data_IF_543951649963
#
_entry.id   IF_543951649963
#
_cell.length_a   1.000
_cell.length_b   1.000
_cell.length_c   1.000
_cell.angle_alpha   90.00
_cell.angle_beta   90.00
_cell.angle_gamma   90.00
#
_symmetry.space_group_name_H-M   'P 1'
#
loop_
_entity.id
_entity.type
_entity.pdbx_description
1 polymer ?
#
# COMPACT_ATOMS: atom_id res chain seq x y z
N UNK A 1 25.89 -32.38 -14.60
CA UNK A 1 26.47 -31.96 -13.05
C UNK A 1 27.22 -30.25 -13.53
N UNK A 2 26.21 -29.42 -12.67
CA UNK A 2 26.86 -28.30 -12.79
C UNK A 2 27.85 -27.66 -11.65
N UNK A 3 28.83 -26.90 -12.81
CA UNK A 3 30.26 -26.94 -12.14
C UNK A 3 30.24 -25.01 -12.15
N UNK A 4 31.99 -24.98 -11.60
CA UNK A 4 31.99 -23.03 -11.36
C UNK A 4 32.19 -22.61 -12.59
N UNK A 5 32.66 -23.46 -13.78
CA UNK A 5 32.59 -23.07 -15.08
C UNK A 5 31.78 -22.08 -15.92
N UNK A 6 30.55 -23.14 -15.81
CA UNK A 6 29.07 -22.80 -15.97
C UNK A 6 28.11 -21.24 -15.52
N UNK A 7 28.78 -21.37 -14.21
CA UNK A 7 28.61 -19.13 -14.10
C UNK A 7 29.54 -18.63 -14.74
N UNK A 8 28.67 -17.65 -14.50
CA UNK A 8 29.69 -15.86 -15.16
C UNK A 8 30.14 -15.52 -13.87
N UNK A 9 31.06 -14.45 -14.05
CA UNK A 9 32.30 -13.68 -13.22
C UNK A 9 31.57 -13.05 -11.94
N UNK A 10 29.90 -12.24 -12.50
CA UNK A 10 29.11 -12.09 -11.41
C UNK A 10 28.28 -13.18 -10.26
N UNK A 11 27.93 -14.19 -11.11
CA UNK A 11 28.01 -15.41 -9.99
C UNK A 11 28.35 -15.71 -9.64
N UNK A 12 29.69 -16.04 -9.79
CA UNK A 12 31.21 -16.75 -8.86
C UNK A 12 31.56 -15.70 -8.01
N UNK A 13 31.27 -14.19 -8.20
CA UNK A 13 31.62 -13.15 -6.92
C UNK A 13 30.65 -13.31 -5.96
N UNK A 14 29.47 -13.51 -5.83
CA UNK A 14 28.39 -13.34 -5.25
C UNK A 14 28.14 -14.89 -4.51
N UNK A 15 28.70 -16.01 -5.01
CA UNK A 15 29.24 -17.13 -4.41
C UNK A 15 30.42 -17.21 -3.21
N UNK A 16 31.74 -16.53 -4.06
CA UNK A 16 32.78 -16.53 -3.23
C UNK A 16 32.11 -15.50 -1.97
N UNK A 17 31.35 -14.24 -1.89
CA UNK A 17 31.07 -13.74 -0.94
C UNK A 17 30.26 -15.00 0.54
N UNK A 18 29.19 -15.41 -0.50
CA UNK A 18 28.65 -16.22 0.29
C UNK A 18 29.36 -17.46 1.21
N UNK A 19 30.69 -17.83 0.42
CA UNK A 19 31.40 -18.72 1.07
C UNK A 19 32.49 -17.88 2.11
N UNK A 20 32.26 -16.84 2.09
CA UNK A 20 33.46 -15.62 3.29
C UNK A 20 34.71 -15.28 2.25
N UNK A 21 34.90 -15.35 1.11
CA UNK A 21 35.77 -15.21 0.30
C UNK A 21 35.74 -13.74 -0.49
N UNK A 22 36.70 -12.55 -0.02
CA UNK A 22 36.88 -11.41 -0.33
C UNK A 22 36.91 -11.43 -2.43
N UNK A 23 35.49 -10.88 -2.99
CA UNK A 23 36.25 -11.35 -4.21
C UNK A 23 36.96 -9.50 -5.14
N UNK A 24 37.87 -10.04 -5.61
CA UNK A 24 38.74 -9.27 -6.28
C UNK A 24 38.03 -8.64 -7.51
N UNK A 25 37.70 -7.35 -8.01
CA UNK A 25 37.05 -7.40 -9.46
C UNK A 25 38.79 -7.27 -10.51
N UNK A 26 39.56 -7.35 -9.97
CA UNK A 26 40.66 -7.71 -11.26
C UNK A 26 41.05 -9.19 -11.66
N UNK A 27 40.83 -9.87 -10.42
CA UNK A 27 41.00 -11.55 -10.60
C UNK A 27 40.32 -11.91 -12.03
N UNK A 28 40.75 -12.95 -12.98
CA UNK A 28 40.50 -13.57 -13.86
C UNK A 28 39.60 -14.89 -13.03
N UNK A 29 38.68 -15.37 -14.24
CA UNK A 29 37.45 -15.65 -14.21
C UNK A 29 38.50 -17.29 -13.37
N UNK A 30 39.25 -17.70 -13.99
CA UNK A 30 40.11 -19.02 -13.44
C UNK A 30 40.83 -18.58 -11.94
N UNK A 31 40.96 -17.54 -11.81
CA UNK A 31 42.13 -17.18 -10.80
C UNK A 31 40.88 -17.36 -9.39
N UNK A 32 39.78 -16.63 -10.08
CA UNK A 32 37.99 -16.89 -9.08
C UNK A 32 37.42 -18.14 -8.86
N UNK A 33 37.43 -19.27 -10.09
CA UNK A 33 37.28 -20.69 -9.22
C UNK A 33 38.48 -21.54 -8.66
N UNK A 34 39.25 -21.05 -8.99
CA UNK A 34 40.84 -21.26 -7.88
C UNK A 34 40.44 -21.46 -6.73
N UNK A 35 40.10 -19.90 -5.97
CA UNK A 35 40.12 -19.32 -4.83
C UNK A 35 38.68 -20.08 -4.34
N UNK A 36 37.88 -20.21 -5.19
CA UNK A 36 36.74 -20.54 -4.28
C UNK A 36 36.72 -22.28 -4.08
N UNK A 37 37.62 -22.75 -4.96
CA UNK A 37 38.40 -24.54 -4.54
C UNK A 37 38.56 -24.89 -3.54
N UNK A 38 39.84 -23.45 -2.91
CA UNK A 38 40.89 -23.76 -2.31
C UNK A 38 40.24 -23.15 -0.97
N UNK A 39 39.22 -22.85 -0.41
CA UNK A 39 38.42 -22.28 0.61
C UNK A 39 38.04 -23.39 1.62
N UNK A 40 38.29 -24.61 1.34
CA UNK A 40 38.64 -25.88 2.20
C UNK A 40 36.58 -25.98 2.52
N UNK A 41 35.76 -25.57 1.39
CA UNK A 41 34.52 -26.04 1.86
C UNK A 41 33.88 -27.20 1.69
N UNK A 42 32.99 -27.40 2.69
CA UNK A 42 32.67 -29.15 1.85
C UNK A 42 31.69 -29.39 0.88
N UNK A 43 32.41 -30.59 -0.03
CA UNK A 43 31.89 -30.38 -1.66
C UNK A 43 30.32 -30.44 -1.50
N UNK A 44 29.52 -31.00 -0.54
CA UNK A 44 28.37 -31.09 -1.13
C UNK A 44 27.29 -29.77 -1.03
N UNK A 45 27.64 -29.14 0.18
CA UNK A 45 27.82 -27.26 0.07
C UNK A 45 28.40 -26.68 -1.03
N UNK A 46 29.17 -27.13 -1.62
CA UNK A 46 29.50 -25.99 -2.71
C UNK A 46 28.88 -26.89 -4.11
N UNK A 47 28.55 -27.83 -3.93
CA UNK A 47 27.35 -28.09 -4.77
C UNK A 47 26.01 -27.69 -5.34
N UNK A 48 25.75 -27.24 -3.71
CA UNK A 48 24.38 -26.99 -3.71
C UNK A 48 24.66 -25.59 -3.82
N UNK A 49 25.78 -24.88 -3.69
CA UNK A 49 25.44 -23.53 -3.97
C UNK A 49 25.90 -22.98 -5.48
N UNK A 50 26.82 -24.06 -6.23
CA UNK A 50 26.79 -23.68 -7.55
C UNK A 50 25.40 -24.23 -8.41
N UNK A 51 24.61 -25.17 -7.81
CA UNK A 51 23.35 -25.42 -8.52
C UNK A 51 22.46 -24.13 -8.05
N UNK A 52 22.32 -23.53 -6.70
CA UNK A 52 21.58 -22.55 -7.10
C UNK A 52 22.08 -20.93 -7.55
N UNK A 53 23.18 -20.63 -7.92
CA UNK A 53 23.35 -19.79 -8.33
C UNK A 53 23.33 -19.87 -10.76
N UNK A 54 23.68 -21.18 -11.02
CA UNK A 54 23.36 -21.52 -11.95
C UNK A 54 21.71 -21.34 -12.14
N UNK A 55 20.88 -21.92 -11.47
CA UNK A 55 19.59 -21.46 -11.62
C UNK A 55 18.86 -20.02 -11.88
N UNK A 56 19.79 -19.02 -10.95
CA UNK A 56 19.52 -17.79 -10.56
C UNK A 56 20.13 -17.22 -12.51
N UNK A 57 20.77 -18.11 -12.78
CA UNK A 57 21.18 -17.96 -14.61
C UNK A 57 20.18 -18.19 -15.33
N UNK A 58 19.23 -19.09 -15.54
CA UNK A 58 17.92 -19.23 -16.03
C UNK A 58 17.28 -18.76 -15.98
N UNK A 59 16.87 -17.37 -15.04
CA UNK A 59 15.92 -16.94 -14.96
C UNK A 59 16.09 -15.51 -16.39
N UNK A 60 15.48 -15.53 -16.72
CA UNK A 60 15.59 -14.28 -17.78
C UNK A 60 15.24 -12.99 -17.05
N UNK A 61 16.07 -11.76 -16.87
CA UNK A 61 15.71 -10.99 -16.07
C UNK A 61 14.56 -10.18 -17.08
N UNK A 62 13.69 -10.20 -16.83
CA UNK A 62 12.32 -9.53 -16.74
C UNK A 62 13.35 -8.24 -17.52
N UNK A 63 13.14 -7.96 -18.43
CA UNK A 63 13.45 -6.15 -18.98
C UNK A 63 12.65 -5.45 -18.15
N UNK A 64 12.85 -4.20 -18.18
CA UNK A 64 11.61 -2.85 -17.73
C UNK A 64 10.61 -2.90 -18.38
N UNK A 65 10.98 -2.95 -19.93
CA UNK A 65 9.87 -2.68 -20.51
C UNK A 65 8.61 -4.19 -20.31
N UNK A 66 9.01 -5.39 -20.22
CA UNK A 66 8.38 -6.23 -20.15
C UNK A 66 7.75 -6.25 -18.59
N UNK A 67 8.47 -5.49 -17.53
CA UNK A 67 7.30 -5.27 -16.60
C UNK A 67 6.55 -4.28 -16.19
N UNK A 68 6.81 -3.64 -17.53
CA UNK A 68 5.68 -2.39 -17.59
C UNK A 68 4.60 -2.80 -18.09
N UNK A 69 5.02 -3.78 -19.57
CA UNK A 69 4.03 -4.18 -20.01
C UNK A 69 2.66 -5.33 -19.01
N UNK A 70 3.36 -5.86 -18.24
CA UNK A 70 3.05 -6.46 -17.39
C UNK A 70 1.79 -5.92 -16.56
N UNK A 71 2.49 -4.65 -15.85
CA UNK A 71 1.88 -3.65 -14.64
C UNK A 71 0.78 -2.95 -15.61
N UNK A 72 1.02 -2.34 -16.86
CA UNK A 72 -0.11 -2.18 -17.75
C UNK A 72 -1.56 -2.66 -17.85
N UNK A 73 -1.10 -4.10 -18.06
CA UNK A 73 -1.81 -5.37 -18.50
C UNK A 73 -3.01 -5.21 -17.11
N UNK A 74 -2.42 -5.27 -15.66
CA UNK A 74 -2.67 -5.87 -14.53
C UNK A 74 -3.58 -4.46 -14.31
N UNK A 75 -3.10 -3.04 -14.55
CA UNK A 75 -4.20 -1.99 -14.50
C UNK A 75 -5.11 -1.31 -15.21
N UNK A 76 -5.20 -2.17 -16.20
CA UNK A 76 -6.57 -1.79 -16.81
C UNK A 76 -7.51 -3.45 -16.56
N UNK A 77 -6.69 -4.08 -15.91
CA UNK A 77 -7.61 -5.17 -15.32
C UNK A 77 -8.65 -4.37 -14.03
N UNK A 78 -7.86 -4.18 -13.33
CA UNK A 78 -8.40 -3.16 -12.46
C UNK A 78 -8.90 -2.25 -12.48
N UNK A 79 -9.01 -1.31 -13.72
CA UNK A 79 -10.10 -0.31 -14.31
C UNK A 79 -11.34 -1.15 -14.73
N UNK A 80 -10.91 -1.78 -15.70
CA UNK A 80 -12.16 -2.38 -15.87
C UNK A 80 -13.02 -3.32 -14.62
N UNK A 81 -12.48 -3.95 -13.69
CA UNK A 81 -13.11 -4.63 -12.85
C UNK A 81 -14.11 -2.92 -11.49
N UNK A 82 -13.12 -2.21 -11.78
CA UNK A 82 -13.89 -0.93 -10.97
C UNK A 82 -14.80 -0.12 -11.80
N UNK A 83 -14.98 -0.28 -13.57
CA UNK A 83 -15.75 0.17 -14.14
C UNK A 83 -17.08 -0.62 -13.54
N UNK A 84 -17.02 -2.20 -13.80
CA UNK A 84 -17.44 -2.99 -13.55
C UNK A 84 -18.50 -2.78 -11.60
N UNK A 85 -17.90 -2.62 -11.24
CA UNK A 85 -18.26 -2.70 -9.52
C UNK A 85 -19.11 -1.37 -9.75
N UNK A 86 -18.51 -0.01 -10.37
CA UNK A 86 -19.21 1.14 -10.51
C UNK A 86 -20.83 1.13 -11.19
N UNK A 87 -20.79 0.17 -12.61
CA UNK A 87 -22.27 -0.12 -12.48
C UNK A 87 -22.98 -0.88 -11.96
N UNK A 88 -23.05 -2.29 -11.54
CA UNK A 88 -23.49 -2.65 -10.22
C UNK A 88 -23.79 -1.82 -8.98
N UNK A 89 -23.02 -0.97 -8.48
CA UNK A 89 -23.41 -0.07 -7.63
C UNK A 89 -24.68 1.19 -8.11
N UNK A 90 -24.58 1.72 -9.31
CA UNK A 90 -25.99 2.54 -10.27
C UNK A 90 -27.01 1.39 -10.66
N UNK A 91 -27.05 -0.18 -10.83
CA UNK A 91 -28.03 -0.41 -10.79
C UNK A 91 -28.29 -1.23 -9.71
N UNK A 92 -27.88 -1.16 -8.41
CA UNK A 92 -28.52 -1.10 -7.00
C UNK A 92 -28.69 0.44 -6.45
N UNK A 93 -28.73 1.10 -6.71
CA UNK A 93 -28.78 2.89 -6.23
C UNK A 93 -30.33 2.91 -7.19
N UNK A 94 -30.63 2.58 -8.52
CA UNK A 94 -31.81 2.87 -8.82
C UNK A 94 -32.65 1.71 -8.57
N UNK A 95 -32.40 0.45 -8.22
CA UNK A 95 -33.19 -0.37 -7.61
C UNK A 95 -33.76 -0.19 -6.01
N UNK A 96 -32.79 0.70 -5.26
CA UNK A 96 -33.05 1.05 -3.71
C UNK A 96 -33.90 2.20 -4.01
N UNK A 97 -34.17 3.05 -4.89
CA UNK A 97 -34.76 4.31 -4.97
C UNK A 97 -36.18 4.06 -5.75
N UNK A 98 -36.65 2.70 -5.83
CA UNK A 98 -37.97 2.49 -6.58
C UNK A 98 -38.94 1.75 -5.23
N UNK A 99 -38.33 1.86 -3.83
CA UNK A 99 -39.05 0.88 -2.94
C UNK A 99 -39.89 1.45 -1.79
N UNK A 100 -39.14 2.84 -1.39
CA UNK A 100 -40.14 3.58 0.22
C UNK A 100 -39.58 5.32 0.08
N UNK A 101 -40.76 5.92 -0.53
CA UNK A 101 -41.42 6.49 0.07
C UNK A 101 -41.46 6.67 1.42
N UNK A 102 -40.07 7.06 2.35
CA UNK A 102 -40.13 7.49 3.96
C UNK A 102 -39.62 7.94 4.68
N UNK A 103 -39.45 8.89 5.44
CA UNK A 103 -38.32 9.44 6.04
C UNK A 103 -37.26 8.78 6.30
N UNK A 104 -36.75 8.50 5.80
CA UNK A 104 -34.88 7.86 6.63
C UNK A 104 -33.83 8.28 5.99
N UNK A 105 -33.15 9.37 7.11
CA UNK A 105 -31.95 9.65 6.18
C UNK A 105 -30.69 8.64 5.75
N UNK A 106 -30.73 8.44 4.40
CA UNK A 106 -29.76 7.20 3.95
C UNK A 106 -28.50 8.17 4.33
N UNK A 107 -27.57 7.22 4.67
CA UNK A 107 -26.46 7.74 4.73
C UNK A 107 -25.56 7.92 3.40
N UNK A 108 -25.60 8.90 2.86
CA UNK A 108 -25.51 9.09 1.23
C UNK A 108 -24.13 9.21 1.44
N UNK A 109 -23.09 8.37 0.16
CA UNK A 109 -21.91 8.86 -0.03
C UNK A 109 -21.31 10.08 -0.51
N UNK A 110 -22.08 11.08 -0.50
CA UNK A 110 -22.17 12.44 -0.80
C UNK A 110 -21.49 13.19 0.19
N UNK A 111 -20.41 13.86 -0.45
CA UNK A 111 -19.03 14.30 0.50
C UNK A 111 -19.64 15.70 0.89
N UNK A 112 -20.27 16.12 -0.21
CA UNK A 112 -21.00 17.80 0.51
C UNK A 112 -22.03 17.94 1.32
N UNK A 113 -23.36 16.16 1.25
CA UNK A 113 -24.54 15.77 2.38
C UNK A 113 -23.40 15.43 4.05
N UNK A 114 -22.31 14.95 3.70
CA UNK A 114 -21.73 14.46 4.86
C UNK A 114 -21.15 15.65 5.64
N UNK A 115 -20.76 16.51 5.14
CA UNK A 115 -20.30 18.20 5.03
C UNK A 115 -21.15 18.90 5.83
N UNK A 116 -22.21 18.82 5.36
CA UNK A 116 -23.63 19.01 5.93
C UNK A 116 -24.09 18.94 6.97
N UNK A 117 -24.16 17.52 7.38
CA UNK A 117 -23.94 16.47 8.40
C UNK A 117 -23.33 17.32 9.65
N UNK A 118 -22.02 16.89 9.62
CA UNK A 118 -21.11 17.76 10.58
C UNK A 118 -20.95 19.03 10.98
N UNK A 119 -21.47 19.56 10.48
CA UNK A 119 -21.63 20.84 10.49
C UNK A 119 -22.71 21.06 11.38
N UNK A 120 -24.13 19.98 10.97
CA UNK A 120 -25.06 20.49 11.46
C UNK A 120 -25.46 19.90 13.04
N UNK A 121 -24.20 19.02 13.56
CA UNK A 121 -24.33 18.24 15.12
C UNK A 121 -23.22 19.22 15.86
N UNK A 122 -22.30 20.34 15.67
CA UNK A 122 -21.80 21.09 16.36
C UNK A 122 -22.44 22.66 15.86
N UNK A 123 -22.88 23.01 17.29
CA UNK A 123 -23.49 24.42 16.89
C UNK A 123 -22.42 25.47 16.96
N UNK A 124 -22.67 26.80 16.00
CA UNK A 124 -21.33 27.39 15.91
C UNK A 124 -20.92 28.09 17.51
N UNK A 125 -19.60 28.23 17.96
CA UNK A 125 -18.87 28.31 19.43
C UNK A 125 -18.97 27.25 20.20
N UNK A 126 -19.43 25.90 19.88
CA UNK A 126 -19.43 24.28 20.40
C UNK A 126 -18.16 24.07 20.01
N UNK A 127 -17.52 23.59 20.47
CA UNK A 127 -16.51 22.21 20.88
C UNK A 127 -17.00 20.58 21.01
N UNK A 128 -16.24 19.67 20.08
CA UNK A 128 -16.66 18.54 20.62
C UNK A 128 -15.06 17.45 20.30
N UNK A 129 -15.37 16.67 20.90
CA UNK A 129 -13.74 15.82 20.92
C UNK A 129 -13.79 14.57 20.02
N UNK A 130 -12.54 14.48 19.06
CA UNK A 130 -13.21 13.47 18.13
C UNK A 130 -13.52 12.34 18.84
N UNK A 131 -13.46 11.81 19.97
CA UNK A 131 -13.93 10.27 20.60
C UNK A 131 -15.69 10.86 20.29
N UNK A 132 -16.45 11.67 20.92
CA UNK A 132 -17.65 12.28 20.81
C UNK A 132 -18.38 12.23 19.77
N UNK A 133 -17.79 12.79 18.54
CA UNK A 133 -17.99 12.63 17.09
C UNK A 133 -18.30 11.14 16.63
N UNK A 134 -17.01 10.38 16.96
CA UNK A 134 -17.03 9.05 16.16
C UNK A 134 -17.72 8.70 17.13
N UNK A 135 -18.51 8.49 18.32
CA UNK A 135 -19.56 7.68 18.96
C UNK A 135 -20.79 7.88 18.67
N UNK A 136 -21.18 9.80 17.71
CA UNK A 136 -22.47 9.44 17.31
C UNK A 136 -22.75 8.01 16.18
N UNK A 137 -23.61 7.95 16.29
CA UNK A 137 -24.37 6.49 15.07
C UNK A 137 -24.03 6.57 14.15
N UNK A 138 -25.03 7.86 13.61
CA UNK A 138 -24.75 8.14 12.09
C UNK A 138 -23.57 8.40 11.54
N UNK A 139 -22.42 8.92 12.65
CA UNK A 139 -21.05 8.82 12.55
C UNK A 139 -20.35 7.67 11.69
N UNK A 140 -20.28 6.59 13.08
CA UNK A 140 -20.16 5.34 12.70
C UNK A 140 -20.17 4.54 11.35
N UNK A 141 -21.50 5.10 10.56
CA UNK A 141 -22.03 4.51 9.18
C UNK A 141 -21.08 4.71 8.28
N UNK A 142 -20.17 5.84 8.38
CA UNK A 142 -19.71 6.63 7.49
C UNK A 142 -17.92 6.12 7.51
N UNK A 143 -17.41 5.96 6.37
CA UNK A 143 -15.88 4.98 6.39
C UNK A 143 -15.08 6.06 6.87
N UNK A 144 -14.18 6.05 8.07
CA UNK A 144 -13.14 6.60 8.90
C UNK A 144 -12.14 7.20 8.10
N UNK A 145 -12.23 7.02 6.34
CA UNK A 145 -11.38 7.93 5.21
C UNK A 145 -12.41 9.14 4.81
N UNK A 146 -13.59 8.99 4.94
CA UNK A 146 -14.23 10.06 4.12
C UNK A 146 -14.47 10.78 5.77
N UNK A 147 -14.57 10.18 6.79
CA UNK A 147 -15.23 11.14 7.35
C UNK A 147 -13.52 11.77 7.70
N UNK A 148 -12.52 11.46 7.53
CA UNK A 148 -11.36 12.68 8.07
C UNK A 148 -11.32 13.51 6.58
N UNK A 149 -11.24 13.02 5.48
CA UNK A 149 -11.37 13.86 4.36
C UNK A 149 -12.43 14.96 4.78
N UNK A 150 -13.58 14.75 4.99
CA UNK A 150 -14.57 15.64 5.39
C UNK A 150 -14.31 16.55 6.83
N UNK A 151 -13.59 16.03 7.55
CA UNK A 151 -13.15 16.94 8.78
C UNK A 151 -12.42 18.16 8.15
N UNK A 152 -11.30 17.26 7.20
CA UNK A 152 -9.99 17.97 6.49
C UNK A 152 -10.93 19.52 5.87
N UNK A 153 -11.52 18.97 5.15
CA UNK A 153 -11.90 19.91 3.81
C UNK A 153 -12.78 21.05 4.90
N UNK A 154 -13.17 20.86 6.03
CA UNK A 154 -14.08 21.74 6.82
C UNK A 154 -13.01 22.83 7.24
N UNK A 155 -12.28 22.18 7.69
CA UNK A 155 -10.72 22.76 8.54
C UNK A 155 -10.18 24.16 7.43
N UNK A 156 -10.26 23.04 6.64
CA UNK A 156 -9.82 24.59 5.34
C UNK A 156 -10.41 24.84 4.58
N UNK A 157 -11.63 25.11 4.88
CA UNK A 157 -13.44 25.99 4.70
C UNK A 157 -13.25 27.12 5.81
N UNK A 158 -12.49 26.94 6.75
CA UNK A 158 -12.59 28.05 7.88
C UNK A 158 -13.66 27.59 8.45
N UNK A 159 -14.63 26.32 8.59
CA UNK A 159 -15.40 26.15 9.35
C UNK A 159 -15.44 25.52 10.75
N UNK A 160 -14.51 25.16 10.89
CA UNK A 160 -13.89 24.34 12.48
C UNK A 160 -12.52 25.21 12.46
N UNK A 161 -11.77 25.09 13.82
CA UNK A 161 -10.84 25.31 14.19
C UNK A 161 -10.58 24.17 14.70
N UNK A 162 -9.58 23.59 15.34
CA UNK A 162 -8.42 22.54 15.61
C UNK A 162 -7.30 22.61 16.78
N UNK A 163 -8.07 22.24 17.87
CA UNK A 163 -7.33 22.07 18.91
C UNK A 163 -6.44 20.26 19.41
N UNK A 164 -5.32 20.72 20.06
CA UNK A 164 -5.49 19.63 20.79
C UNK A 164 -5.88 19.49 22.32
N UNK A 165 -6.52 18.37 22.11
CA UNK A 165 -7.45 17.75 23.12
C UNK A 165 -7.12 16.30 23.76
N UNK A 166 -7.24 16.05 24.55
CA UNK A 166 -7.29 14.55 25.71
C UNK A 166 -7.70 13.89 24.66
N UNK A 167 -8.28 13.81 23.56
CA UNK A 167 -9.18 12.55 22.56
C UNK A 167 -7.91 11.08 22.51
N UNK A 168 -8.76 10.25 22.70
CA UNK A 168 -8.28 9.07 22.50
C UNK A 168 -7.86 8.42 21.22
N UNK A 169 -8.98 9.15 20.19
CA UNK A 169 -9.04 9.11 19.05
C UNK A 169 -8.54 10.49 18.51
N UNK A 170 -7.09 10.68 17.47
CA UNK A 170 -6.86 12.15 16.80
C UNK A 170 -7.14 11.97 15.49
N UNK A 171 -7.49 12.96 14.84
CA UNK A 171 -7.53 13.06 13.25
C UNK A 171 -5.76 13.91 12.56
N UNK A 172 -5.58 13.05 11.78
CA UNK A 172 -3.72 13.22 11.65
C UNK A 172 -2.92 13.20 12.79
N UNK A 173 -3.05 12.41 14.16
CA UNK A 173 -2.45 12.37 14.97
C UNK A 173 -2.37 13.32 15.80
N UNK A 174 -3.34 14.75 15.42
CA UNK A 174 -2.73 16.07 16.38
C UNK A 174 -4.16 16.20 16.79
N UNK A 175 -4.67 15.79 16.09
CA UNK A 175 -6.37 17.07 16.33
C UNK A 175 -7.37 16.00 17.25
N UNK A 176 -7.35 16.72 18.60
CA UNK A 176 -8.50 15.81 19.41
C UNK A 176 -9.40 16.69 19.46
N UNK A 177 -9.73 17.65 19.05
CA UNK A 177 -10.93 18.54 19.57
C UNK A 177 -11.02 19.66 17.97
N UNK A 178 -12.48 19.37 17.71
CA UNK A 178 -12.93 20.53 16.99
C UNK A 178 -14.17 21.64 17.30
N UNK A 179 -13.67 22.94 16.87
CA UNK A 179 -14.42 23.87 17.68
C UNK A 179 -15.10 24.52 16.27
N UNK A 180 -16.51 24.71 16.20
CA UNK A 180 -16.98 25.74 15.25
C UNK A 180 -16.76 26.91 15.48
N UNK A 181 -16.68 27.80 13.99
CA UNK A 181 -16.53 29.10 14.24
C UNK A 181 -17.89 29.58 13.96
#
# INVERSE_FOLDING_TARGET
MVSLNDLTVSLLDKLAKEIGIKPNKKDKKEDKIVNIKSAGIEELRLNQLIQKYYEQKSLPKKTSKDQISELKGRVKLLEEQVKFLMSEIKVSKISLLKENDHDILTVTTDLAEIKKFIKSIISPGESITIDELIDINEIQKIPLITLKHSIYDLIDENVFDVAEGKSRQKIGGKIGVLIRK
#
